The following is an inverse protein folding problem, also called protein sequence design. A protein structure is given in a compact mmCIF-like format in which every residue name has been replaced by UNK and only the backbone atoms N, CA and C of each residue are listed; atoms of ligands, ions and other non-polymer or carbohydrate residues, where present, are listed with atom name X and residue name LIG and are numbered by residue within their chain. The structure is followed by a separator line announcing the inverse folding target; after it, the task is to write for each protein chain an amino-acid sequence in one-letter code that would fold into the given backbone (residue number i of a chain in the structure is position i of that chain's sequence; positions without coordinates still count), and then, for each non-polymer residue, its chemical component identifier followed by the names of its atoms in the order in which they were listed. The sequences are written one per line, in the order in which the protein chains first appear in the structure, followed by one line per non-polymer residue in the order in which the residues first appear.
data_IF_587535494890
#
_entry.id   IF_587535494890
#
_cell.length_a   1.000
_cell.length_b   1.000
_cell.length_c   1.000
_cell.angle_alpha   90.00
_cell.angle_beta   90.00
_cell.angle_gamma   90.00
#
_symmetry.space_group_name_H-M   'P 1'
#
loop_
_entity.id
_entity.type
_entity.pdbx_description
1 polymer ?
#
# COMPACT_ATOMS: atom_id res chain seq x y z
N UNK A 1 0.52 -9.56 -7.90
CA UNK A 1 1.11 -8.43 -8.92
C UNK A 1 2.63 -9.45 -9.64
N UNK A 2 2.23 -9.09 -11.45
CA UNK A 2 3.66 -10.09 -11.57
C UNK A 2 4.83 -8.82 -11.29
N UNK A 3 5.73 -9.30 -11.28
CA UNK A 3 7.41 -7.97 -11.60
C UNK A 3 7.37 -7.23 -12.51
N UNK A 4 7.15 -7.72 -13.89
CA UNK A 4 7.23 -6.90 -14.72
C UNK A 4 6.49 -5.75 -14.31
N UNK A 5 5.35 -6.22 -14.55
CA UNK A 5 3.66 -5.11 -14.43
C UNK A 5 4.47 -3.82 -13.03
N UNK A 6 5.20 -4.95 -11.91
CA UNK A 6 5.28 -3.97 -10.63
C UNK A 6 6.26 -3.27 -11.26
N UNK A 7 7.43 -3.34 -11.95
CA UNK A 7 8.69 -2.54 -12.49
C UNK A 7 8.06 -1.32 -12.87
N UNK A 8 7.44 -1.87 -13.98
CA UNK A 8 6.59 -0.65 -15.21
C UNK A 8 5.80 0.38 -14.46
N UNK A 9 5.04 0.11 -13.21
CA UNK A 9 4.41 0.99 -12.48
C UNK A 9 5.51 1.89 -11.52
N UNK A 10 6.42 1.21 -10.87
CA UNK A 10 7.68 2.06 -10.56
C UNK A 10 8.19 3.06 -11.53
N UNK A 11 8.58 2.65 -12.09
CA UNK A 11 9.12 3.49 -13.70
C UNK A 11 8.05 4.49 -13.75
N UNK A 12 6.82 4.95 -13.85
CA UNK A 12 5.71 5.48 -14.44
C UNK A 12 5.63 6.25 -13.24
N UNK A 13 5.72 6.30 -11.76
CA UNK A 13 5.58 6.69 -10.90
C UNK A 13 6.80 7.77 -10.53
N UNK A 14 7.91 7.15 -11.12
CA UNK A 14 9.32 7.81 -10.87
C UNK A 14 9.51 8.86 -11.92
N UNK A 15 8.57 8.94 -13.09
CA UNK A 15 8.62 9.60 -14.14
C UNK A 15 7.37 10.97 -13.68
N UNK A 16 6.37 10.54 -12.49
CA UNK A 16 5.66 11.61 -12.41
C UNK A 16 6.25 12.55 -11.19
N UNK A 17 7.46 11.85 -10.81
CA UNK A 17 7.98 12.32 -9.79
C UNK A 17 9.63 13.05 -10.05
N UNK A 18 10.06 13.07 -11.63
CA UNK A 18 10.56 13.89 -12.14
C UNK A 18 12.05 12.92 -11.73
N UNK A 19 12.18 12.19 -11.27
CA UNK A 19 13.13 11.04 -11.49
C UNK A 19 14.50 11.37 -12.05
N UNK A 20 15.68 11.21 -11.79
CA UNK A 20 16.42 11.37 -12.60
C UNK A 20 16.87 10.84 -13.67
N UNK A 21 17.54 10.77 -14.66
CA UNK A 21 17.69 9.43 -15.53
C UNK A 21 18.61 8.78 -15.27
N UNK A 22 19.25 8.92 -14.51
CA UNK A 22 20.25 7.34 -13.77
C UNK A 22 19.40 6.21 -13.10
N UNK A 23 18.23 7.02 -12.32
CA UNK A 23 17.16 6.10 -11.45
C UNK A 23 16.81 5.32 -12.11
N UNK A 24 15.67 6.05 -13.56
CA UNK A 24 14.98 5.31 -14.69
C UNK A 24 15.63 4.30 -15.31
N UNK A 25 17.08 4.42 -15.82
CA UNK A 25 18.00 3.58 -16.14
C UNK A 25 18.43 2.83 -15.49
N UNK A 26 18.54 2.84 -14.05
CA UNK A 26 18.47 1.26 -13.26
C UNK A 26 17.21 0.50 -13.55
N UNK A 27 16.03 0.74 -13.65
CA UNK A 27 14.60 0.37 -13.39
C UNK A 27 14.15 -0.20 -14.69
N UNK A 28 14.96 0.52 -15.86
CA UNK A 28 14.62 -0.02 -17.11
C UNK A 28 15.96 -1.21 -17.32
N UNK A 29 17.31 -1.36 -16.57
CA UNK A 29 17.86 -2.32 -16.66
C UNK A 29 17.23 -3.77 -15.98
N UNK A 30 16.46 -3.42 -14.76
CA UNK A 30 16.01 -4.36 -14.18
C UNK A 30 15.11 -4.94 -14.55
N UNK A 31 13.91 -4.41 -15.37
CA UNK A 31 12.88 -4.62 -16.32
C UNK A 31 13.21 -5.72 -17.48
N UNK A 32 14.45 -4.92 -18.07
CA UNK A 32 14.93 -5.60 -19.19
C UNK A 32 15.09 -6.99 -18.43
N UNK A 33 15.98 -7.18 -17.45
CA UNK A 33 16.45 -8.37 -17.21
C UNK A 33 15.56 -9.20 -16.43
N UNK A 34 14.12 -8.53 -15.65
CA UNK A 34 13.03 -9.49 -15.91
C UNK A 34 12.48 -10.18 -16.82
N UNK A 35 12.41 -9.71 -17.82
CA UNK A 35 11.06 -9.91 -19.19
C UNK A 35 12.49 -10.88 -19.99
N UNK A 36 13.91 -11.15 -19.59
CA UNK A 36 14.41 -12.00 -20.38
C UNK A 36 14.70 -12.97 -19.11
N UNK A 37 14.65 -13.35 -17.97
CA UNK A 37 14.56 -14.01 -16.62
C UNK A 37 12.93 -14.83 -16.88
N UNK A 38 12.32 -14.53 -17.70
CA UNK A 38 10.75 -15.28 -17.22
C UNK A 38 10.20 -14.63 -16.36
N UNK A 39 10.43 -13.31 -15.84
CA UNK A 39 9.60 -12.47 -14.80
C UNK A 39 8.69 -12.26 -14.80
N UNK A 40 7.99 -12.62 -15.77
CA UNK A 40 6.46 -12.71 -15.69
C UNK A 40 5.86 -13.88 -15.05
N UNK A 41 6.63 -14.87 -14.66
CA UNK A 41 5.61 -15.74 -13.35
C UNK A 41 6.55 -15.14 -12.41
N UNK A 42 7.49 -14.38 -11.81
CA UNK A 42 7.52 -13.55 -11.01
C UNK A 42 6.78 -12.97 -10.32
N UNK A 43 5.93 -13.67 -9.12
CA UNK A 43 5.00 -12.41 -7.97
C UNK A 43 5.49 -11.63 -7.07
N UNK A 44 5.50 -10.36 -6.92
CA UNK A 44 5.82 -9.46 -5.69
C UNK A 44 4.50 -9.48 -4.78
N UNK A 45 5.12 -8.93 -3.58
CA UNK A 45 3.69 -9.27 -2.95
C UNK A 45 3.19 -7.32 -2.64
N UNK A 46 4.32 -7.05 -2.88
CA UNK A 46 4.14 -5.07 -2.83
C UNK A 46 5.00 -4.36 -3.89
N UNK A 47 4.45 -3.44 -4.18
CA UNK A 47 5.41 -2.33 -4.71
C UNK A 47 6.29 -1.37 -4.03
N UNK A 48 6.49 -1.45 -2.31
CA UNK A 48 6.67 -1.04 -1.54
C UNK A 48 8.65 -2.33 -1.20
N UNK A 49 7.61 -3.04 -0.71
CA UNK A 49 8.68 -4.21 -0.70
C UNK A 49 9.62 -4.72 -2.27
N UNK A 50 9.14 -3.95 -3.16
CA UNK A 50 10.24 -4.30 -4.40
C UNK A 50 10.76 -3.07 -4.34
N UNK A 51 10.22 -1.51 -4.25
CA UNK A 51 11.21 -0.56 -4.05
C UNK A 51 12.18 -0.57 -3.07
N UNK A 52 11.81 -1.11 -1.82
CA UNK A 52 12.99 -1.39 -0.41
C UNK A 52 14.19 -2.09 -1.72
N UNK A 53 13.81 -3.32 -2.61
CA UNK A 53 15.00 -4.18 -2.29
C UNK A 53 15.84 -3.44 -3.79
N UNK A 54 15.35 -2.23 -4.44
CA UNK A 54 15.86 -1.48 -5.51
C UNK A 54 16.75 -1.14 -4.34
N UNK A 55 16.73 -0.13 -3.47
CA UNK A 55 17.47 0.73 -2.48
C UNK A 55 18.39 0.29 -1.89
N UNK A 56 18.69 -1.52 -1.86
CA UNK A 56 19.39 -2.47 -1.48
C UNK A 56 20.40 -2.73 -2.85
N UNK A 57 20.24 -2.12 -3.10
CA UNK A 57 20.64 -2.61 -5.03
C UNK A 57 22.59 -2.26 -4.87
N UNK A 58 23.59 -2.55 -5.48
CA UNK A 58 24.65 -1.64 -4.94
C UNK A 58 24.80 -0.54 -6.49
N UNK A 59 24.22 -0.61 -6.69
CA UNK A 59 23.81 0.88 -8.19
C UNK A 59 23.06 1.87 -7.22
N UNK A 60 22.21 1.57 -6.14
CA UNK A 60 21.55 2.33 -5.35
C UNK A 60 22.67 2.85 -4.28
N UNK A 61 23.33 1.66 -3.62
CA UNK A 61 23.98 2.10 -2.60
C UNK A 61 25.02 3.08 -2.91
N UNK A 62 25.85 2.83 -4.25
CA UNK A 62 27.12 4.00 -4.81
C UNK A 62 26.49 4.92 -5.74
N UNK A 63 25.07 5.54 -5.49
CA UNK A 63 24.66 6.77 -6.12
C UNK A 63 23.41 7.56 -5.06
N UNK A 64 23.56 7.94 -4.43
CA UNK A 64 22.90 8.63 -3.75
C UNK A 64 21.78 9.58 -4.44
N UNK A 65 21.89 9.80 -5.64
CA UNK A 65 21.33 10.39 -6.06
C UNK A 65 20.10 9.72 -6.67
N UNK A 66 20.37 8.50 -7.07
CA UNK A 66 19.56 6.77 -6.93
C UNK A 66 18.70 6.75 -6.06
N UNK A 67 19.48 6.66 -4.89
CA UNK A 67 18.70 6.55 -3.38
C UNK A 67 17.74 7.29 -2.78
N UNK A 68 18.15 8.50 -3.49
CA UNK A 68 17.38 9.37 -2.86
C UNK A 68 15.52 9.86 -3.91
N UNK A 69 16.04 9.57 -4.70
CA UNK A 69 14.46 9.40 -5.52
C UNK A 69 13.99 7.77 -4.81
N UNK A 70 14.82 6.80 -4.60
CA UNK A 70 14.12 6.02 -4.58
C UNK A 70 13.32 5.93 -3.26
N UNK A 71 13.79 6.85 -2.16
CA UNK A 71 13.72 7.06 -0.82
C UNK A 71 12.51 7.64 -1.22
N UNK A 72 12.13 8.95 -1.83
CA UNK A 72 10.65 9.56 -2.13
C UNK A 72 9.83 8.87 -2.45
N UNK A 73 10.20 7.98 -3.37
CA UNK A 73 8.79 7.16 -3.59
C UNK A 73 8.32 5.85 -2.54
N UNK A 74 9.26 5.59 -1.77
CA UNK A 74 9.51 4.78 -0.34
C UNK A 74 8.34 5.36 0.65
N UNK A 75 8.56 6.83 0.51
CA UNK A 75 7.84 7.32 1.62
C UNK A 75 6.63 7.53 1.25
N UNK A 76 5.96 8.04 -0.47
CA UNK A 76 4.85 7.80 -1.05
C UNK A 76 4.20 6.78 -0.74
N UNK A 77 4.78 5.29 -1.02
CA UNK A 77 4.16 4.40 -0.55
C UNK A 77 3.77 3.56 0.33
N UNK A 78 4.87 3.75 1.22
CA UNK A 78 4.49 3.92 3.00
C UNK A 78 2.92 4.63 3.58
N UNK A 79 3.11 5.50 3.33
CA UNK A 79 2.06 6.76 3.51
C UNK A 79 0.73 6.71 2.82
N UNK A 80 0.53 5.66 1.49
CA UNK A 80 -0.69 5.05 0.66
C UNK A 80 -0.94 3.87 1.60
N UNK A 81 0.27 2.64 1.75
CA UNK A 81 -0.25 1.46 2.56
C UNK A 81 -0.52 1.59 4.30
N UNK A 82 -0.25 2.83 5.09
CA UNK A 82 -1.15 3.65 6.26
C UNK A 82 -1.89 3.69 6.09
N UNK A 83 -2.73 5.01 4.99
CA UNK A 83 -3.43 5.31 4.86
C UNK A 83 -4.66 4.45 4.80
N UNK A 84 -4.62 3.22 3.83
CA UNK A 84 -5.15 2.24 3.21
C UNK A 84 -5.17 1.17 4.81
N UNK A 85 -4.87 0.89 5.65
CA UNK A 85 -4.70 -0.03 6.54
C UNK A 85 -5.35 0.89 7.82
N UNK A 86 -5.48 2.29 7.84
CA UNK A 86 -6.58 2.91 8.57
C UNK A 86 -7.78 3.24 8.05
N UNK A 87 -8.19 3.38 6.71
CA UNK A 87 -9.19 3.00 6.36
C UNK A 87 -9.99 1.88 7.11
N UNK A 88 -9.41 0.61 6.84
CA UNK A 88 -9.96 -0.74 6.85
C UNK A 88 -10.08 -0.68 8.44
N UNK A 89 -9.45 -0.54 9.46
CA UNK A 89 -9.87 -0.25 10.53
C UNK A 89 -10.76 0.37 11.11
N UNK A 90 -10.98 1.72 10.52
CA UNK A 90 -12.44 2.97 10.25
C UNK A 90 -13.55 1.65 10.17
N UNK A 91 -13.88 1.17 9.16
CA UNK A 91 -14.76 0.47 9.17
C UNK A 91 -15.08 -0.78 9.55
N UNK A 92 -13.73 -1.58 10.32
CA UNK A 92 -14.38 -2.56 10.78
C UNK A 92 -14.49 -1.85 12.51
N UNK A 93 -14.38 -0.47 12.97
CA UNK A 93 -15.03 -0.36 13.93
C UNK A 93 -15.98 0.17 14.00
N UNK A 94 -16.86 0.05 12.61
CA UNK A 94 -18.37 0.39 12.42
C UNK A 94 -18.99 -0.20 13.23
N UNK A 95 -19.44 0.24 14.14
CA UNK A 95 -20.47 -0.65 15.30
C UNK A 95 -21.76 -1.40 14.23
N UNK A 96 -21.82 -2.54 14.22
CA UNK A 96 -22.86 -2.94 13.84
C UNK A 96 -24.05 -2.41 14.01
N UNK A 97 -25.00 -2.44 13.44
CA UNK A 97 -26.25 -1.79 14.13
C UNK A 97 -26.83 -2.77 14.98
N UNK A 98 -26.70 -2.34 16.32
CA UNK A 98 -27.46 -3.41 17.34
C UNK A 98 -29.11 -4.01 16.91
N UNK A 99 -29.23 -5.51 17.41
CA UNK A 99 -30.10 -6.02 16.62
C UNK A 99 -31.50 -5.25 16.89
N UNK A 100 -32.46 -5.22 16.11
CA UNK A 100 -33.71 -5.37 16.62
C UNK A 100 -34.44 -5.49 18.20
N UNK A 101 -34.16 -6.97 17.69
CA UNK A 101 -34.79 -7.91 19.61
C UNK A 101 -33.83 -6.54 20.51
N UNK A 102 -32.91 -6.03 20.45
CA UNK A 102 -32.62 -5.17 21.25
C UNK A 102 -32.86 -3.63 22.02
N UNK A 103 -33.96 -3.31 20.95
CA UNK A 103 -34.65 -2.28 21.02
C UNK A 103 -36.02 -2.66 21.22
N UNK A 104 -36.39 -3.82 20.87
CA UNK A 104 -37.72 -4.35 21.54
C UNK A 104 -38.20 -4.95 22.90
N UNK A 105 -36.93 -5.15 23.44
CA UNK A 105 -36.83 -5.41 24.84
C UNK A 105 -36.47 -4.25 25.81
N UNK A 106 -35.68 -3.67 24.94
CA UNK A 106 -35.65 -1.74 25.52
C UNK A 106 -37.13 -1.69 26.38
N UNK A 107 -37.64 -1.44 24.61
CA UNK A 107 -39.13 -0.67 24.96
C UNK A 107 -39.95 -1.40 25.97
N UNK A 108 -39.80 -2.61 26.08
CA UNK A 108 -40.77 -3.84 26.40
C UNK A 108 -40.50 -3.29 28.55
N UNK A 109 -38.91 -2.90 28.15
CA UNK A 109 -38.66 -2.71 29.77
C UNK A 109 -39.07 -1.42 29.79
N UNK A 110 -39.26 -0.54 29.48
CA UNK A 110 -39.11 1.10 29.64
C UNK A 110 -41.44 0.88 29.82
N UNK A 111 -41.96 0.41 29.28
CA UNK A 111 -43.34 -0.02 29.35
C UNK A 111 -43.75 -1.29 30.56
N UNK A 112 -42.50 -1.48 31.14
CA UNK A 112 -42.97 -2.53 32.46
C UNK A 112 -42.45 -1.21 33.99
N UNK A 113 -41.44 -0.18 33.13
CA UNK A 113 -41.64 0.91 34.73
C UNK A 113 -42.95 1.71 34.38
N UNK A 114 -44.02 1.80 34.56
CA UNK A 114 -45.13 2.97 35.32
C UNK A 114 -45.48 2.22 36.34
N UNK A 115 -44.91 3.24 37.17
CA UNK A 115 -45.41 3.44 38.68
C UNK A 115 -44.08 3.06 39.96
N UNK A 116 -42.82 3.62 39.61
CA UNK A 116 -42.49 4.23 40.90
C UNK A 116 -43.06 6.04 41.37
N UNK A 117 -43.87 5.53 41.68
CA UNK A 117 -44.28 7.49 42.56
C UNK A 117 -45.65 6.34 43.87
#
# INVERSE_FOLDING_TARGET
MYLTDALQRIRQRLVENRARPETLGLVDRVLATAERAGGEQAQVRSLLELVRRLMRTPEANSNVAIYDDLAVLEEQLAQQAAQAAAARAQQEERPLPKPKKYYRELKERERRKPGQS
#
